data_IF_763027381794
#
_entry.id   IF_763027381794
#
_cell.length_a   1.000
_cell.length_b   1.000
_cell.length_c   1.000
_cell.angle_alpha   90.00
_cell.angle_beta   90.00
_cell.angle_gamma   90.00
#
_symmetry.space_group_name_H-M   'P 1'
#
loop_
_entity.id
_entity.type
_entity.pdbx_description
1 polymer ?
#
# COMPACT_ATOMS: atom_id res chain seq x y z
N UNK A 1 19.88 3.23 9.30
CA UNK A 1 20.46 3.63 7.80
C UNK A 1 20.15 1.94 7.07
N UNK A 2 19.79 2.31 6.23
CA UNK A 2 19.59 0.93 4.96
C UNK A 2 20.84 0.92 4.36
N UNK A 3 21.81 -0.32 4.41
CA UNK A 3 22.62 -0.33 3.79
C UNK A 3 22.43 -0.17 2.21
N UNK A 4 23.56 0.32 1.71
CA UNK A 4 23.55 0.69 -0.33
C UNK A 4 22.84 -0.62 -0.81
N UNK A 5 23.66 -1.48 -0.43
CA UNK A 5 23.84 -2.85 -0.71
C UNK A 5 22.59 -2.83 -0.98
N UNK A 6 21.49 -2.99 0.36
CA UNK A 6 19.65 -3.23 0.13
C UNK A 6 19.37 -2.95 -1.11
N UNK A 7 19.56 -1.36 -1.19
CA UNK A 7 19.08 -0.33 -1.81
C UNK A 7 19.22 -1.43 -3.33
N UNK A 8 20.12 -1.38 -3.56
CA UNK A 8 20.68 -2.13 -4.80
C UNK A 8 20.55 -3.27 -5.16
N UNK A 9 20.35 -4.08 -4.42
CA UNK A 9 19.26 -5.59 -4.50
C UNK A 9 17.69 -5.61 -4.70
N UNK A 10 17.01 -4.24 -3.77
CA UNK A 10 16.29 -4.40 -3.94
C UNK A 10 15.68 -3.74 -5.57
N UNK A 11 16.08 -2.92 -6.11
CA UNK A 11 15.99 -1.81 -6.89
C UNK A 11 16.34 -3.03 -7.99
N UNK A 12 17.85 -3.82 -8.14
CA UNK A 12 17.87 -5.02 -9.44
C UNK A 12 16.29 -5.72 -9.48
N UNK A 13 15.98 -6.65 -8.19
CA UNK A 13 14.95 -7.24 -7.95
C UNK A 13 13.86 -6.70 -8.42
N UNK A 14 13.52 -5.42 -8.08
CA UNK A 14 12.36 -5.07 -8.73
C UNK A 14 12.53 -4.57 -10.43
N UNK A 15 13.78 -4.25 -10.98
CA UNK A 15 14.30 -4.37 -11.90
C UNK A 15 14.08 -5.49 -12.83
N UNK A 16 14.42 -6.44 -12.07
CA UNK A 16 14.51 -7.95 -12.78
C UNK A 16 12.93 -8.42 -13.24
N UNK A 17 12.53 -8.26 -12.30
CA UNK A 17 10.24 -8.43 -12.21
C UNK A 17 9.84 -7.57 -13.16
N UNK A 18 9.85 -5.88 -13.64
CA UNK A 18 10.16 -5.45 -14.06
C UNK A 18 10.32 -5.67 -15.87
N UNK A 19 11.66 -6.05 -15.67
CA UNK A 19 12.13 -6.42 -17.28
C UNK A 19 11.24 -8.07 -17.28
N UNK A 20 11.00 -9.04 -16.34
CA UNK A 20 10.50 -9.95 -16.98
C UNK A 20 8.74 -9.41 -17.36
N UNK A 21 8.73 -8.34 -17.32
CA UNK A 21 6.82 -8.20 -17.62
C UNK A 21 6.72 -7.06 -18.52
N UNK A 22 7.86 -6.99 -19.62
CA UNK A 22 8.02 -6.32 -20.90
C UNK A 22 8.46 -4.48 -20.34
N UNK A 23 8.70 -4.12 -19.05
CA UNK A 23 8.67 -2.83 -18.70
C UNK A 23 10.27 -1.62 -19.68
N UNK A 24 10.26 -2.08 -20.96
CA UNK A 24 11.57 -1.66 -21.77
C UNK A 24 11.22 -0.23 -21.30
N UNK A 25 10.32 0.45 -21.78
CA UNK A 25 9.87 2.29 -20.96
C UNK A 25 10.53 2.61 -19.89
N UNK A 26 10.65 2.23 -19.00
CA UNK A 26 11.50 2.76 -18.11
C UNK A 26 12.86 2.88 -17.89
N UNK A 27 13.16 1.53 -18.84
CA UNK A 27 14.52 2.27 -18.62
C UNK A 27 15.08 3.25 -19.95
N UNK A 28 14.82 3.84 -20.53
CA UNK A 28 14.89 5.01 -21.38
C UNK A 28 14.72 6.08 -20.71
N UNK A 29 14.18 6.32 -19.43
CA UNK A 29 13.43 7.42 -18.67
C UNK A 29 14.69 7.75 -17.84
N UNK A 30 15.04 9.84 -18.29
CA UNK A 30 15.48 10.23 -17.56
C UNK A 30 14.71 10.66 -15.94
N UNK A 31 15.21 10.23 -14.85
CA UNK A 31 14.96 10.27 -13.71
C UNK A 31 15.59 11.49 -13.35
N UNK A 32 14.92 12.80 -12.52
CA UNK A 32 15.81 13.66 -11.76
C UNK A 32 16.52 13.45 -10.29
N UNK A 33 15.50 12.12 -9.52
CA UNK A 33 16.02 11.93 -8.56
C UNK A 33 15.23 10.75 -7.78
N UNK A 34 15.95 9.92 -6.93
CA UNK A 34 15.55 8.52 -6.62
C UNK A 34 14.15 8.49 -6.17
N UNK A 35 13.87 9.64 -5.60
CA UNK A 35 12.00 9.46 -5.56
C UNK A 35 11.50 9.13 -6.87
N UNK A 36 11.91 10.16 -7.42
CA UNK A 36 11.01 10.02 -9.12
C UNK A 36 11.36 8.40 -9.50
N UNK A 37 12.38 8.17 -9.38
CA UNK A 37 12.25 6.63 -10.02
C UNK A 37 11.32 5.60 -9.05
N UNK A 38 11.74 5.26 -8.06
CA UNK A 38 10.11 4.56 -6.98
C UNK A 38 9.40 4.76 -7.10
N UNK A 39 8.70 6.42 -7.59
CA UNK A 39 7.40 6.84 -7.87
C UNK A 39 7.14 6.00 -9.13
N UNK A 40 8.04 5.86 -10.16
CA UNK A 40 7.59 5.87 -11.31
C UNK A 40 7.46 4.00 -11.57
N UNK A 41 8.19 3.11 -10.89
CA UNK A 41 9.02 1.84 -10.56
C UNK A 41 6.68 1.64 -9.64
N UNK A 42 6.77 2.44 -8.55
CA UNK A 42 5.63 1.80 -8.27
C UNK A 42 4.47 2.05 -8.73
N UNK A 43 4.15 3.13 -9.85
CA UNK A 43 3.11 3.57 -10.80
C UNK A 43 3.26 2.51 -11.78
N UNK A 44 4.03 2.15 -11.95
CA UNK A 44 4.08 0.50 -13.21
C UNK A 44 3.63 -0.45 -12.84
N UNK A 45 4.31 -0.53 -11.19
CA UNK A 45 4.07 -2.05 -10.59
C UNK A 45 2.29 -2.38 -10.10
N UNK A 46 1.66 -0.88 -9.80
CA UNK A 46 0.47 -1.12 -9.23
C UNK A 46 -0.44 -1.39 -10.65
N UNK A 47 -0.09 -0.50 -11.64
CA UNK A 47 -0.83 -0.38 -12.81
C UNK A 47 -1.11 -1.85 -13.39
N UNK A 48 0.07 -2.66 -13.29
CA UNK A 48 0.06 -4.22 -13.60
C UNK A 48 -0.70 -4.90 -12.53
N UNK A 49 -0.35 -4.59 -11.20
CA UNK A 49 -1.35 -5.29 -10.58
C UNK A 49 -3.17 -5.24 -10.11
N UNK A 50 -3.47 -3.90 -10.86
CA UNK A 50 -4.55 -3.16 -11.26
C UNK A 50 -5.00 -4.22 -12.52
N UNK A 51 -4.81 -4.37 -13.42
CA UNK A 51 -4.81 -5.25 -14.51
C UNK A 51 -5.35 -6.64 -13.99
N UNK A 52 -4.57 -7.14 -12.83
CA UNK A 52 -4.86 -8.70 -12.36
C UNK A 52 -6.46 -8.19 -11.64
N UNK A 53 -6.58 -7.33 -10.89
CA UNK A 53 -7.26 -6.80 -9.69
C UNK A 53 -6.90 -6.67 -8.48
N UNK A 54 -6.51 -5.88 -7.68
CA UNK A 54 -6.37 -6.26 -6.58
C UNK A 54 -6.94 -6.71 -5.41
N UNK A 55 -5.81 -7.64 -4.78
CA UNK A 55 -5.50 -8.39 -3.70
C UNK A 55 -6.90 -8.28 -2.55
N UNK A 56 -7.36 -9.38 -2.26
CA UNK A 56 -8.59 -9.26 -1.45
C UNK A 56 -8.09 -10.36 -0.16
N UNK A 57 -8.80 -10.19 0.85
CA UNK A 57 -8.75 -11.39 1.80
C UNK A 57 -9.88 -10.85 2.46
N UNK A 58 -10.56 -12.23 3.70
CA UNK A 58 -11.62 -12.20 4.58
C UNK A 58 -11.19 -11.15 6.23
N UNK A 59 -11.94 -10.30 5.64
CA UNK A 59 -11.40 -9.20 6.99
C UNK A 59 -12.52 -9.38 8.24
N UNK A 60 -12.69 -9.73 8.97
CA UNK A 60 -13.48 -9.81 10.37
C UNK A 60 -13.97 -8.81 10.65
N UNK A 61 -15.37 -8.28 10.53
CA UNK A 61 -15.98 -6.98 10.87
C UNK A 61 -17.14 -7.18 12.17
N UNK A 62 -17.14 -6.14 13.07
CA UNK A 62 -17.93 -5.84 13.69
C UNK A 62 -18.96 -4.84 13.86
N UNK A 63 -20.59 -4.89 12.84
CA UNK A 63 -20.96 -3.74 13.31
C UNK A 63 -22.37 -4.34 13.76
N UNK A 64 -22.86 -3.24 14.16
CA UNK A 64 -24.57 -3.28 14.66
C UNK A 64 -25.06 -3.35 13.74
N UNK A 65 -26.02 -4.41 13.18
CA UNK A 65 -27.01 -4.55 12.21
C UNK A 65 -28.24 -4.68 12.56
N UNK A 66 -29.83 -4.48 11.76
CA UNK A 66 -30.75 -4.62 12.15
C UNK A 66 -31.09 -6.18 11.70
N UNK A 67 -30.30 -6.98 10.74
CA UNK A 67 -30.01 -8.43 10.55
C UNK A 67 -29.63 -8.95 10.61
N UNK A 68 -29.73 -10.18 11.00
CA UNK A 68 -28.55 -11.13 11.39
C UNK A 68 -27.68 -11.76 10.50
N UNK A 69 -26.96 -11.67 10.86
CA UNK A 69 -25.25 -11.62 9.61
C UNK A 69 -23.97 -12.43 10.62
N UNK A 70 -23.35 -13.18 10.34
CA UNK A 70 -22.63 -13.95 11.26
C UNK A 70 -22.76 -14.50 12.45
N UNK A 71 -21.99 -14.34 13.33
CA UNK A 71 -22.05 -14.50 14.82
C UNK A 71 -22.81 -13.37 15.64
N UNK A 72 -23.80 -13.83 16.58
CA UNK A 72 -24.05 -12.76 17.14
C UNK A 72 -23.11 -11.99 18.49
N UNK A 73 -22.61 -11.35 18.67
CA UNK A 73 -22.18 -10.62 19.97
C UNK A 73 -23.40 -10.19 20.98
N UNK A 74 -23.81 -10.93 21.58
CA UNK A 74 -24.92 -11.15 22.66
C UNK A 74 -24.21 -9.84 24.10
N UNK A 75 -22.68 -10.30 23.93
CA UNK A 75 -22.31 -9.14 25.15
C UNK A 75 -22.10 -7.99 24.94
N UNK A 76 -21.03 -7.81 23.41
CA UNK A 76 -21.14 -6.34 23.37
C UNK A 76 -22.41 -5.68 22.87
N UNK A 77 -23.60 -6.35 22.19
CA UNK A 77 -24.67 -5.59 22.06
C UNK A 77 -25.82 -5.33 23.66
N UNK A 78 -24.82 -6.02 24.64
CA UNK A 78 -25.92 -5.31 25.79
C UNK A 78 -25.37 -4.37 26.26
N UNK A 79 -24.01 -4.64 26.07
CA UNK A 79 -23.07 -2.98 26.73
C UNK A 79 -23.59 -1.73 25.82
N UNK A 80 -23.24 -2.06 24.61
CA UNK A 80 -23.77 -0.81 24.16
C UNK A 80 -25.15 -0.53 23.64
N UNK A 81 -25.95 -1.32 23.94
CA UNK A 81 -27.17 -1.15 24.38
C UNK A 81 -27.88 -0.60 23.28
N UNK A 82 -27.78 -1.86 21.96
CA UNK A 82 -27.86 -1.60 20.52
C UNK A 82 -29.45 -2.37 20.01
N UNK A 83 -29.29 -3.08 20.85
CA UNK A 83 -30.68 -4.21 21.18
C UNK A 83 -32.02 -2.69 21.55
N UNK A 84 -31.82 -1.96 21.91
CA UNK A 84 -32.67 -0.63 21.74
C UNK A 84 -33.33 0.32 20.89
N UNK A 85 -32.32 -0.21 20.14
CA UNK A 85 -32.44 0.73 18.50
C UNK A 85 -33.10 -0.70 18.03
N UNK A 86 -33.16 -1.65 18.15
CA UNK A 86 -33.25 -3.04 17.60
C UNK A 86 -32.54 -3.22 16.44
N UNK A 87 -31.26 -3.41 17.12
CA UNK A 87 -29.94 -3.52 16.13
C UNK A 87 -28.77 -4.89 17.17
N UNK A 88 -28.22 -5.41 16.41
CA UNK A 88 -27.89 -6.77 17.38
C UNK A 88 -25.96 -6.35 16.51
N UNK A 89 -24.55 -6.61 17.69
CA UNK A 89 -23.72 -6.63 17.02
C UNK A 89 -23.59 -7.75 16.39
N UNK A 90 -22.99 -7.77 15.09
CA UNK A 90 -23.11 -8.93 14.43
C UNK A 90 -21.20 -8.75 14.11
N UNK A 91 -20.50 -10.40 13.88
CA UNK A 91 -19.26 -10.55 13.57
C UNK A 91 -19.47 -11.52 12.32
N UNK A 92 -18.64 -10.75 11.21
CA UNK A 92 -18.64 -11.57 10.02
C UNK A 92 -17.86 -11.37 9.23
N UNK A 93 -17.50 -11.83 8.50
CA UNK A 93 -15.98 -12.02 7.34
C UNK A 93 -16.87 -11.55 5.93
N UNK A 94 -15.83 -10.03 5.51
CA UNK A 94 -15.94 -9.50 4.28
C UNK A 94 -14.84 -9.93 3.36
N UNK A 95 -15.39 -10.22 2.39
CA UNK A 95 -14.13 -10.35 1.45
C UNK A 95 -13.75 -9.13 0.73
N UNK A 96 -12.52 -8.18 1.38
CA UNK A 96 -12.72 -7.13 1.07
C UNK A 96 -11.41 -6.80 0.39
N UNK A 97 -11.27 -5.32 -0.35
CA UNK A 97 -9.82 -4.96 -0.59
C UNK A 97 -9.14 -3.98 0.40
N UNK A 98 -9.70 -4.14 1.47
CA UNK A 98 -8.99 -3.12 2.28
C UNK A 98 -7.76 -4.10 3.54
N UNK A 99 -7.39 -4.97 2.34
CA UNK A 99 -6.10 -6.07 3.01
C UNK A 99 -4.87 -4.75 3.12
N UNK A 100 -4.03 -5.52 4.28
CA UNK A 100 -2.55 -4.69 4.48
C UNK A 100 -2.06 -4.24 3.82
N UNK A 101 -1.89 -5.27 2.32
CA UNK A 101 -1.19 -4.83 1.13
C UNK A 101 -1.53 -3.70 0.68
N UNK A 102 -2.71 -3.44 0.73
CA UNK A 102 -3.46 -2.34 -0.28
C UNK A 102 -3.22 -0.79 0.59
N UNK A 103 -3.72 -1.26 2.04
CA UNK A 103 -3.19 -0.10 2.64
C UNK A 103 -1.75 0.60 2.92
N UNK A 104 -0.77 -0.37 3.13
CA UNK A 104 0.37 0.26 2.80
C UNK A 104 0.85 0.78 1.39
N UNK A 105 0.40 0.40 0.27
CA UNK A 105 0.85 0.97 -1.05
C UNK A 105 -0.27 2.39 -1.38
N UNK A 106 -1.52 2.25 -0.35
CA UNK A 106 -2.15 3.37 -0.46
C UNK A 106 -1.50 4.89 0.06
N UNK A 107 -0.85 4.45 1.16
CA UNK A 107 -0.56 5.45 2.06
C UNK A 107 0.35 5.94 1.56
N UNK A 108 1.61 4.67 0.95
CA UNK A 108 2.53 5.23 0.23
C UNK A 108 2.45 6.12 -0.66
N UNK A 109 1.59 5.71 -1.57
CA UNK A 109 0.82 6.62 -2.49
C UNK A 109 0.89 8.21 -2.54
N UNK A 110 0.21 8.38 -0.77
CA UNK A 110 -0.29 9.62 -1.30
C UNK A 110 0.98 10.29 -0.08
N UNK A 111 1.81 10.15 0.52
CA UNK A 111 3.03 10.44 0.46
C UNK A 111 3.79 10.60 0.02
N UNK A 112 3.62 10.28 -1.53
CA UNK A 112 5.03 10.71 -2.43
C UNK A 112 4.17 11.84 -3.31
N UNK A 113 2.65 11.66 -3.10
CA UNK A 113 1.71 13.13 -3.44
C UNK A 113 2.63 14.20 -2.94
N UNK A 114 3.02 14.21 -1.60
CA UNK A 114 4.10 15.11 -0.90
C UNK A 114 4.90 15.87 -1.36
N UNK A 115 5.94 14.60 -1.56
CA UNK A 115 7.43 14.20 -2.23
C UNK A 115 7.55 15.27 -3.70
N UNK A 116 9.13 15.72 -3.31
CA UNK A 116 9.51 16.92 -4.87
C UNK A 116 9.35 15.71 -5.83
N UNK A 117 8.69 15.08 -6.50
CA UNK A 117 8.17 14.35 -8.01
C UNK A 117 7.38 15.41 -9.02
N UNK A 118 7.21 15.26 -10.31
CA UNK A 118 7.00 15.81 -10.99
C UNK A 118 5.40 16.02 -10.83
N UNK A 119 4.97 16.98 -11.89
CA UNK A 119 3.72 16.63 -11.96
C UNK A 119 2.59 15.79 -12.45
N UNK A 120 3.00 15.29 -13.61
CA UNK A 120 2.57 14.27 -14.35
C UNK A 120 2.65 12.98 -13.26
N UNK A 121 3.49 13.16 -12.52
CA UNK A 121 4.02 11.54 -11.94
C UNK A 121 3.07 11.27 -10.55
N UNK A 122 2.23 13.03 -10.21
CA UNK A 122 1.64 12.82 -9.34
C UNK A 122 0.37 12.74 -10.08
N UNK A 123 -0.41 13.10 -10.87
CA UNK A 123 -1.33 13.20 -12.03
C UNK A 123 -1.67 11.74 -12.00
N UNK A 124 -0.38 10.65 -12.31
CA UNK A 124 -0.64 9.56 -12.55
C UNK A 124 -0.88 8.93 -11.29
N UNK A 125 -0.25 8.74 -10.32
CA UNK A 125 -0.58 8.65 -8.57
C UNK A 125 -2.01 8.35 -8.55
N UNK A 126 -2.60 9.83 -8.27
CA UNK A 126 -3.77 10.25 -8.27
C UNK A 126 -5.13 9.70 -8.91
N UNK A 127 -4.56 9.49 -10.47
CA UNK A 127 -5.66 8.36 -10.93
C UNK A 127 -5.77 7.01 -10.93
N UNK A 128 -4.12 6.54 -10.21
CA UNK A 128 -4.66 5.01 -9.50
C UNK A 128 -5.03 5.09 -8.26
N UNK A 129 -5.23 5.90 -7.65
CA UNK A 129 -5.51 6.35 -5.71
C UNK A 129 -7.30 6.06 -6.23
N UNK A 130 -8.09 6.35 -7.29
CA UNK A 130 -9.50 6.19 -7.65
C UNK A 130 -9.09 4.99 -7.33
N UNK A 131 -8.87 3.98 -7.54
CA UNK A 131 -8.93 2.10 -7.37
C UNK A 131 -9.11 1.79 -6.34
N UNK A 132 -8.64 2.31 -4.95
CA UNK A 132 -8.34 2.44 -4.16
C UNK A 132 -9.35 3.26 -2.74
N UNK A 133 -10.15 3.61 -3.59
CA UNK A 133 -11.59 4.07 -2.30
C UNK A 133 -12.03 3.08 -1.23
N UNK A 134 -11.85 2.20 -1.68
CA UNK A 134 -12.39 1.28 -0.59
C UNK A 134 -11.68 0.53 0.35
N UNK A 135 -10.00 0.99 0.40
CA UNK A 135 -9.00 1.00 1.45
C UNK A 135 -8.79 1.85 1.83
N UNK A 136 -8.11 1.92 3.40
CA UNK A 136 -8.06 2.92 4.03
C UNK A 136 -6.34 2.85 4.14
N UNK A 137 -6.34 4.04 4.30
CA UNK A 137 -5.20 5.04 5.10
C UNK A 137 -4.60 4.43 6.57
N UNK A 138 -3.35 4.18 6.16
CA UNK A 138 -2.48 3.63 7.43
C UNK A 138 -1.56 4.59 7.93
N UNK A 139 -1.09 4.46 9.35
CA UNK A 139 0.24 5.00 9.55
C UNK A 139 1.08 4.21 9.40
N UNK A 140 2.41 4.37 8.47
CA UNK A 140 3.45 3.78 8.54
C UNK A 140 4.31 3.30 9.05
N UNK A 141 4.53 3.99 10.06
CA UNK A 141 5.44 3.84 11.25
C UNK A 141 4.95 2.78 12.08
N UNK A 142 3.95 2.44 12.25
CA UNK A 142 3.46 0.92 12.47
C UNK A 142 3.13 0.02 11.63
N UNK A 143 3.38 -0.09 10.72
CA UNK A 143 3.30 -1.38 9.83
C UNK A 143 4.76 -2.12 9.92
N UNK A 144 3.95 -3.39 10.34
CA UNK A 144 5.47 -4.13 10.28
C UNK A 144 5.54 -4.34 8.60
N UNK A 145 6.96 -4.44 8.55
CA UNK A 145 7.19 -4.57 7.04
C UNK A 145 7.79 -5.96 6.39
N UNK A 146 8.07 -6.93 8.12
CA UNK A 146 8.39 -7.86 7.86
C UNK A 146 7.37 -8.86 7.51
N UNK A 147 6.18 -9.04 5.44
CA UNK A 147 5.56 -9.60 5.38
C UNK A 147 5.61 -10.77 5.28
N UNK A 148 4.71 -12.16 5.21
CA UNK A 148 4.51 -13.26 4.84
C UNK A 148 3.81 -13.26 3.40
N UNK A 149 4.59 -14.00 2.31
CA UNK A 149 3.97 -13.71 0.98
C UNK A 149 3.78 -15.60 0.66
N UNK A 150 2.73 -15.41 -0.01
CA UNK A 150 2.51 -16.86 -0.44
C UNK A 150 2.14 -16.63 -1.96
N UNK A 151 1.81 -17.79 -2.53
CA UNK A 151 1.47 -17.59 -4.16
C UNK A 151 0.68 -17.15 -4.49
N UNK A 152 -0.59 -16.70 -3.56
CA UNK A 152 -1.98 -15.88 -4.16
C UNK A 152 -1.61 -14.27 -3.81
N UNK A 153 -0.40 -13.25 -2.92
CA UNK A 153 0.27 -12.21 -2.21
C UNK A 153 1.86 -11.99 -3.13
N UNK A 154 2.22 -13.23 -3.77
CA UNK A 154 3.74 -12.71 -4.15
C UNK A 154 3.69 -11.90 -5.06
N UNK A 155 3.17 -10.79 -5.69
CA UNK A 155 3.16 -10.18 -6.35
C UNK A 155 3.44 -8.72 -6.00
N UNK A 156 2.69 -8.95 -4.71
CA UNK A 156 2.75 -7.86 -3.46
C UNK A 156 4.26 -7.39 -2.87
N UNK A 157 5.14 -8.83 -3.22
CA UNK A 157 6.37 -8.47 -2.74
C UNK A 157 7.22 -7.08 -3.10
N UNK A 158 7.44 -7.13 -4.47
CA UNK A 158 8.28 -5.80 -4.60
C UNK A 158 7.35 -4.54 -4.41
N UNK A 159 6.39 -4.76 -4.77
CA UNK A 159 5.33 -3.09 -4.30
C UNK A 159 5.92 -2.98 -3.05
N UNK A 160 5.67 -3.60 -2.03
CA UNK A 160 5.70 -3.58 -0.84
C UNK A 160 7.23 -3.46 -0.64
N UNK A 161 8.14 -3.60 -0.91
CA UNK A 161 9.69 -3.62 -1.04
C UNK A 161 9.64 -2.22 -1.53
N UNK A 162 9.27 -1.78 -2.37
CA UNK A 162 9.61 -0.47 -3.11
C UNK A 162 8.27 0.37 -1.97
N UNK A 163 7.44 0.50 -1.66
CA UNK A 163 7.05 1.14 -0.58
C UNK A 163 8.16 1.32 0.52
N UNK A 164 8.59 0.28 1.03
CA UNK A 164 9.60 0.37 1.97
C UNK A 164 10.72 1.39 1.95
N UNK A 165 11.54 1.53 0.98
CA UNK A 165 12.33 2.28 0.12
C UNK A 165 11.73 3.24 0.30
N UNK A 166 10.60 3.94 -0.12
CA UNK A 166 10.39 5.32 -0.32
C UNK A 166 9.88 5.96 0.98
N UNK A 167 9.42 4.98 2.00
CA UNK A 167 9.07 5.07 3.34
C UNK A 167 10.57 5.50 4.18
N UNK A 168 11.33 4.61 3.85
CA UNK A 168 12.70 4.83 4.76
C UNK A 168 13.47 6.35 4.39
N UNK A 169 13.54 6.41 2.41
CA UNK A 169 14.21 7.49 2.11
C UNK A 169 13.33 8.84 1.98
N UNK A 170 12.44 9.22 2.22
CA UNK A 170 11.98 10.20 2.41
C UNK A 170 11.64 10.16 3.74
N UNK A 171 11.98 9.32 5.07
CA UNK A 171 12.49 9.68 6.67
C UNK A 171 13.43 10.13 6.58
N UNK A 172 14.47 10.08 6.15
CA UNK A 172 16.38 10.44 5.96
C UNK A 172 15.90 11.81 5.44
N UNK A 173 15.44 11.88 4.89
CA UNK A 173 15.38 13.50 4.33
C UNK A 173 14.60 14.97 5.00
N UNK A 174 13.85 13.73 5.98
CA UNK A 174 13.34 15.12 7.38
C UNK A 174 14.02 14.98 8.10
N UNK A 175 14.99 14.02 8.45
CA UNK A 175 15.95 13.74 10.01
C UNK A 175 16.98 14.68 9.78
N UNK A 176 17.50 14.53 8.53
CA UNK A 176 18.81 15.36 8.13
C UNK A 176 18.93 16.26 7.27
N UNK A 177 18.58 17.46 8.07
CA UNK A 177 19.09 19.01 7.34
C UNK A 177 20.06 19.38 6.56
N UNK A 178 20.63 17.91 6.13
CA UNK A 178 22.52 18.07 5.95
C UNK A 178 22.39 16.99 4.75
N UNK A 179 21.55 16.18 4.37
CA UNK A 179 22.50 14.58 3.89
C UNK A 179 21.43 14.36 2.78
N UNK A 180 21.68 15.34 1.34
CA UNK A 180 20.57 15.03 0.20
C UNK A 180 20.97 13.99 -0.44
N UNK A 181 19.81 12.58 -0.02
CA UNK A 181 19.83 10.88 -0.64
C UNK A 181 18.92 11.02 -1.44
N UNK A 182 18.54 11.69 -2.00
CA UNK A 182 17.50 12.09 -2.95
C UNK A 182 17.33 13.03 -4.14
N UNK A 183 18.84 13.78 -4.26
CA UNK A 183 18.82 14.54 -5.01
C UNK A 183 19.56 14.08 -6.44
#
# INVERSE_FOLDING_TARGET
MIPVQNIYYMLSYAFQALQAQNYKDLATEKFHNTAELCAAILDKGISVQLKRGLGRDYLSKSESLSTLQGRLNISESIKTQTLLKKQMICIYDEFSTNTQFNQIIKSTMLMLLKANITNTRKKSLRNLLLFFSDVNEIDLRFVNWNQHYNRSNQSYQMLIGICYLIYNGLLQTQSDGATKIMD
#
